data_IF_426265407479
#
_entry.id   IF_426265407479
#
_cell.length_a   1.000
_cell.length_b   1.000
_cell.length_c   1.000
_cell.angle_alpha   90.00
_cell.angle_beta   90.00
_cell.angle_gamma   90.00
#
_symmetry.space_group_name_H-M   'P 1'
#
loop_
_entity.id
_entity.type
_entity.pdbx_description
1 polymer ?
#
# COMPACT_ATOMS: atom_id res chain seq x y z
N UNK A 1 55.47 -7.30 29.40
CA UNK A 1 54.58 -6.22 29.65
C UNK A 1 53.51 -6.02 28.57
N UNK A 2 52.40 -6.60 28.68
CA UNK A 2 51.63 -7.33 27.99
C UNK A 2 50.17 -6.63 27.67
N UNK A 3 50.05 -5.64 26.58
CA UNK A 3 48.61 -4.72 26.76
C UNK A 3 47.17 -6.07 26.30
N UNK A 4 46.44 -6.10 27.40
CA UNK A 4 45.29 -6.58 27.28
C UNK A 4 44.34 -6.06 26.25
N UNK A 5 44.09 -6.95 24.80
CA UNK A 5 43.12 -6.79 24.47
C UNK A 5 41.70 -6.64 24.59
N UNK A 6 40.86 -6.05 23.91
CA UNK A 6 39.14 -5.73 24.56
C UNK A 6 39.16 -5.91 23.76
N UNK A 7 37.95 -7.12 24.13
CA UNK A 7 37.02 -7.33 22.40
C UNK A 7 36.11 -6.21 22.58
N UNK A 8 36.32 -5.88 20.58
CA UNK A 8 35.11 -4.97 20.59
C UNK A 8 33.84 -5.83 20.45
N UNK A 9 32.54 -4.92 20.90
CA UNK A 9 31.18 -5.41 21.21
C UNK A 9 31.03 -4.97 19.36
N UNK A 10 30.41 -6.42 19.29
CA UNK A 10 29.41 -6.00 17.77
C UNK A 10 28.24 -5.38 17.90
N UNK A 11 27.85 -4.76 17.11
CA UNK A 11 26.37 -4.21 17.07
C UNK A 11 25.22 -5.13 17.66
N UNK A 12 24.55 -5.20 18.26
CA UNK A 12 23.91 -5.95 18.48
C UNK A 12 22.56 -6.02 17.38
N UNK A 13 21.74 -6.86 16.90
CA UNK A 13 20.56 -7.43 16.58
C UNK A 13 19.45 -6.36 16.85
N UNK A 14 19.10 -5.25 16.47
CA UNK A 14 17.88 -4.50 17.40
C UNK A 14 16.74 -5.56 17.21
N UNK A 15 16.36 -5.60 18.38
CA UNK A 15 15.09 -6.34 18.88
C UNK A 15 13.87 -4.89 18.41
N UNK A 16 13.37 -5.45 17.33
CA UNK A 16 12.25 -4.65 16.54
C UNK A 16 11.28 -4.68 17.30
N UNK A 17 10.58 -3.58 18.24
CA UNK A 17 10.01 -3.26 19.54
C UNK A 17 9.06 -2.20 19.57
N UNK A 18 7.95 -2.55 18.49
CA UNK A 18 6.78 -1.58 18.40
C UNK A 18 6.37 -1.74 16.90
N UNK A 19 4.79 -1.24 16.70
CA UNK A 19 4.27 -1.83 15.49
C UNK A 19 4.88 -0.76 14.79
N UNK A 20 5.36 0.72 14.66
CA UNK A 20 6.33 1.61 13.72
C UNK A 20 7.15 0.63 13.16
N UNK A 21 8.38 -0.08 14.14
CA UNK A 21 9.52 -0.61 13.55
C UNK A 21 9.13 -2.21 13.19
N UNK A 22 7.95 -2.58 13.41
CA UNK A 22 7.56 -3.76 12.32
C UNK A 22 7.07 -3.18 10.74
N UNK A 23 6.54 -2.02 10.79
CA UNK A 23 5.81 -1.37 9.50
C UNK A 23 6.82 -0.92 8.75
N UNK A 24 7.87 -0.30 9.45
CA UNK A 24 9.26 -0.47 8.80
C UNK A 24 9.94 -1.08 8.04
N UNK A 25 10.08 -2.17 8.90
CA UNK A 25 11.12 -3.26 8.54
C UNK A 25 10.23 -4.07 7.36
N UNK A 26 9.23 -4.51 7.73
CA UNK A 26 8.18 -5.22 6.37
C UNK A 26 7.89 -4.15 5.21
N UNK A 27 8.00 -2.71 5.26
CA UNK A 27 8.18 -1.94 4.07
C UNK A 27 9.42 -2.06 3.64
N UNK A 28 10.39 -1.97 4.03
CA UNK A 28 12.08 -2.16 3.41
C UNK A 28 12.20 -3.64 3.25
N UNK A 29 11.50 -4.69 3.60
CA UNK A 29 11.76 -6.32 3.38
C UNK A 29 11.03 -5.82 1.76
N UNK A 30 9.50 -5.47 1.96
CA UNK A 30 8.96 -5.46 0.64
C UNK A 30 9.65 -4.51 -0.77
N UNK A 31 10.37 -3.45 -0.18
CA UNK A 31 11.19 -2.64 -1.34
C UNK A 31 12.05 -3.28 -1.71
N UNK A 32 13.02 -3.86 -0.96
CA UNK A 32 14.34 -4.48 -0.84
C UNK A 32 14.00 -5.66 -2.11
N UNK A 33 12.71 -6.87 -1.70
CA UNK A 33 12.60 -7.90 -2.60
C UNK A 33 12.05 -6.83 -3.95
N UNK A 34 11.18 -6.34 -3.93
CA UNK A 34 10.95 -5.80 -5.65
C UNK A 34 12.20 -5.20 -6.47
N UNK A 35 13.27 -4.40 -5.57
CA UNK A 35 14.48 -3.95 -6.33
C UNK A 35 14.65 -5.28 -7.03
N UNK A 36 14.99 -6.25 -5.87
CA UNK A 36 15.36 -7.41 -6.12
C UNK A 36 15.21 -8.93 -7.56
N UNK A 37 14.00 -8.81 -7.67
CA UNK A 37 12.84 -9.18 -8.80
C UNK A 37 13.07 -8.28 -9.81
N UNK A 38 13.61 -7.02 -9.88
CA UNK A 38 13.31 -6.31 -10.89
C UNK A 38 14.00 -6.38 -12.17
N UNK A 39 13.45 -5.91 -13.53
CA UNK A 39 14.32 -5.88 -14.79
C UNK A 39 14.42 -4.41 -15.43
N UNK A 40 15.57 -3.84 -15.70
CA UNK A 40 15.74 -2.49 -16.28
C UNK A 40 14.83 -2.12 -17.46
N UNK A 41 14.36 -3.23 -18.89
CA UNK A 41 13.47 -3.03 -19.59
C UNK A 41 12.32 -3.07 -19.08
N UNK A 42 11.68 -3.96 -18.27
CA UNK A 42 10.49 -3.83 -17.57
C UNK A 42 10.28 -2.29 -17.06
N UNK A 43 11.34 -1.92 -16.50
CA UNK A 43 11.28 -0.67 -15.42
C UNK A 43 11.15 0.72 -16.63
N UNK A 44 11.91 0.34 -17.86
CA UNK A 44 11.35 1.49 -18.87
C UNK A 44 9.77 1.29 -19.72
N UNK A 45 9.60 0.01 -19.97
CA UNK A 45 8.15 0.18 -20.01
C UNK A 45 7.47 0.89 -19.50
N UNK A 46 7.27 0.06 -18.30
CA UNK A 46 6.34 0.42 -17.48
C UNK A 46 6.48 2.59 -17.00
N UNK A 47 7.74 2.57 -17.08
CA UNK A 47 8.11 4.36 -17.00
C UNK A 47 7.45 5.24 -18.28
N UNK A 48 7.91 4.31 -19.60
CA UNK A 48 7.58 4.80 -21.08
C UNK A 48 5.48 4.52 -20.74
N UNK A 49 5.13 3.58 -20.64
CA UNK A 49 3.81 3.50 -20.44
C UNK A 49 2.86 5.26 -19.39
N UNK A 50 3.46 4.96 -18.30
CA UNK A 50 2.71 6.00 -17.41
C UNK A 50 3.46 6.87 -17.51
N UNK A 51 4.22 8.08 -18.32
CA UNK A 51 4.66 9.25 -18.89
C UNK A 51 5.24 9.44 -17.65
N UNK A 52 6.23 8.69 -17.26
CA UNK A 52 7.44 9.24 -16.12
C UNK A 52 7.33 9.55 -14.64
N UNK A 53 5.70 9.65 -14.66
CA UNK A 53 5.25 10.15 -13.22
C UNK A 53 4.81 9.30 -12.03
N UNK A 54 5.46 7.83 -11.98
CA UNK A 54 5.63 7.19 -10.94
C UNK A 54 7.24 6.46 -11.84
N UNK A 55 8.40 5.97 -10.88
CA UNK A 55 9.44 5.25 -11.21
C UNK A 55 9.14 3.72 -11.05
N UNK A 56 9.69 2.84 -11.64
CA UNK A 56 9.43 1.90 -11.50
C UNK A 56 10.62 0.35 -11.34
N UNK A 57 10.37 -0.46 -10.68
CA UNK A 57 11.36 -1.77 -10.42
C UNK A 57 11.50 -2.30 -11.48
N UNK A 58 10.19 -2.49 -12.35
CA UNK A 58 10.13 -3.29 -13.39
C UNK A 58 9.75 -4.72 -12.87
N UNK A 59 9.32 -5.12 -11.25
CA UNK A 59 9.35 -6.45 -10.51
C UNK A 59 7.68 -6.77 -11.40
N UNK A 60 7.45 -7.85 -11.72
CA UNK A 60 6.62 -8.45 -12.69
C UNK A 60 5.11 -8.80 -11.13
N UNK A 61 4.15 -8.81 -11.75
CA UNK A 61 2.69 -9.03 -11.09
C UNK A 61 2.80 -10.25 -9.87
N UNK A 62 3.73 -11.22 -10.58
CA UNK A 62 4.09 -12.10 -9.92
C UNK A 62 4.31 -11.80 -9.06
N UNK A 63 5.16 -11.29 -9.13
CA UNK A 63 6.85 -11.23 -7.96
C UNK A 63 6.24 -9.50 -6.56
N UNK A 64 5.29 -9.16 -7.16
CA UNK A 64 4.74 -8.17 -6.48
C UNK A 64 3.43 -9.27 -5.08
N UNK A 65 2.76 -9.75 -5.69
CA UNK A 65 1.77 -10.88 -5.25
C UNK A 65 2.98 -11.70 -4.48
N UNK A 66 3.53 -12.41 -4.81
CA UNK A 66 4.94 -13.47 -4.18
C UNK A 66 5.10 -12.46 -2.99
N UNK A 67 5.79 -11.26 -2.98
CA UNK A 67 6.57 -10.94 -1.97
C UNK A 67 5.41 -10.22 -0.95
N UNK A 68 4.52 -9.59 -1.21
CA UNK A 68 3.26 -9.44 -0.18
C UNK A 68 2.85 -10.70 0.57
N UNK A 69 2.58 -11.74 0.00
CA UNK A 69 2.40 -12.71 0.74
C UNK A 69 3.56 -13.15 1.91
N UNK A 70 4.50 -13.07 1.30
CA UNK A 70 6.34 -13.51 1.71
C UNK A 70 6.51 -12.67 3.15
N UNK A 71 6.29 -11.21 3.16
CA UNK A 71 5.56 -10.53 4.02
C UNK A 71 4.89 -10.73 4.74
N UNK A 72 3.34 -11.07 4.15
CA UNK A 72 2.32 -11.19 5.68
C UNK A 72 2.61 -12.66 6.24
N UNK A 73 3.68 -13.09 5.62
CA UNK A 73 4.34 -14.37 6.28
C UNK A 73 5.26 -14.47 7.48
N UNK A 74 5.84 -13.20 7.28
CA UNK A 74 7.15 -13.26 7.69
C UNK A 74 6.86 -12.05 9.03
N UNK A 75 5.69 -11.22 8.88
CA UNK A 75 5.03 -9.98 10.10
C UNK A 75 3.76 -10.56 10.23
N UNK A 76 3.51 -11.42 11.08
CA UNK A 76 2.56 -12.15 10.84
C UNK A 76 1.40 -11.38 11.97
N UNK A 77 1.61 -10.37 12.72
CA UNK A 77 0.89 -10.14 14.16
C UNK A 77 0.79 -8.23 13.39
N UNK A 78 0.34 -7.97 12.11
CA UNK A 78 -0.31 -6.92 11.44
C UNK A 78 -1.21 -6.53 11.32
N UNK A 79 -1.59 -6.29 12.69
CA UNK A 79 -3.45 -5.73 12.95
C UNK A 79 -3.86 -4.32 11.98
N UNK A 80 -4.88 -4.00 12.09
CA UNK A 80 -5.60 -2.97 11.39
C UNK A 80 -4.40 -1.69 11.05
N UNK A 81 -4.00 -1.41 11.97
CA UNK A 81 -3.57 0.05 12.31
C UNK A 81 -1.89 -0.09 11.72
N UNK A 82 -1.40 -1.65 12.14
CA UNK A 82 -0.10 -2.08 11.30
C UNK A 82 -0.33 -1.65 9.37
N UNK A 83 -1.40 -2.33 9.10
CA UNK A 83 -1.47 -2.67 7.50
C UNK A 83 -1.93 -1.42 7.14
N UNK A 84 -2.81 -0.43 7.54
CA UNK A 84 -3.10 0.76 7.06
C UNK A 84 -1.91 1.44 7.13
N UNK A 85 -1.12 1.66 8.04
CA UNK A 85 0.51 2.17 8.13
C UNK A 85 1.36 1.74 7.37
N UNK A 86 1.76 0.11 6.95
CA UNK A 86 2.51 -0.56 6.01
C UNK A 86 1.59 -0.30 4.38
N UNK A 87 0.40 -0.02 4.12
CA UNK A 87 -0.36 0.48 3.08
C UNK A 87 0.37 1.74 3.16
N UNK A 88 -0.03 2.85 3.90
CA UNK A 88 0.62 4.36 3.29
C UNK A 88 2.03 4.06 3.56
N UNK A 89 2.78 3.60 3.72
CA UNK A 89 4.43 3.54 3.69
C UNK A 89 4.79 3.26 1.98
N UNK A 90 4.31 2.30 1.88
CA UNK A 90 4.25 1.43 0.58
C UNK A 90 3.90 2.40 -0.72
N UNK A 91 2.42 3.41 -0.31
CA UNK A 91 1.94 4.24 -1.20
C UNK A 91 2.83 5.46 -1.44
N UNK A 92 4.11 5.55 -0.83
CA UNK A 92 4.91 6.88 -0.34
C UNK A 92 6.15 7.15 -1.15
N UNK A 93 6.60 8.09 -0.44
CA UNK A 93 8.37 7.82 -1.31
C UNK A 93 8.70 6.80 -0.60
N UNK A 94 9.57 6.07 -1.56
CA UNK A 94 10.78 4.90 -0.67
C UNK A 94 11.28 5.63 -0.18
N UNK A 95 12.03 6.82 -0.29
CA UNK A 95 13.52 7.71 0.63
C UNK A 95 12.77 9.24 0.12
N UNK A 96 13.10 10.30 1.19
CA UNK A 96 12.78 11.27 0.99
C UNK A 96 13.38 12.37 -0.67
N UNK A 97 12.78 12.90 -1.24
CA UNK A 97 13.43 13.29 -2.78
C UNK A 97 12.85 12.02 -3.56
N UNK A 98 12.82 10.79 -3.74
CA UNK A 98 12.13 10.46 -4.90
C UNK A 98 11.03 10.10 -5.05
N UNK A 99 10.99 9.73 -6.09
CA UNK A 99 9.51 9.57 -6.48
C UNK A 99 8.73 8.24 -5.84
N UNK A 100 7.46 8.12 -6.08
CA UNK A 100 7.13 7.00 -5.61
C UNK A 100 6.95 6.01 -6.85
N UNK A 101 6.84 4.78 -6.28
CA UNK A 101 7.34 3.43 -7.41
C UNK A 101 6.04 2.70 -7.47
N UNK A 102 5.58 2.26 -8.93
CA UNK A 102 4.55 1.73 -8.90
C UNK A 102 4.50 0.22 -8.65
N UNK A 103 5.34 -0.44 -8.47
CA UNK A 103 5.62 -1.69 -7.85
C UNK A 103 5.14 -1.63 -6.40
N UNK A 104 5.54 -0.67 -5.57
CA UNK A 104 5.68 -0.33 -4.33
C UNK A 104 3.44 0.31 -3.86
N UNK A 105 2.82 1.00 -4.42
CA UNK A 105 2.21 0.94 -4.54
C UNK A 105 1.49 -0.33 -5.02
N UNK A 106 1.59 -0.76 -5.98
CA UNK A 106 0.64 -2.34 -6.44
C UNK A 106 0.80 -3.02 -5.69
N UNK A 107 2.13 -3.15 -4.65
CA UNK A 107 2.08 -3.91 -3.33
C UNK A 107 1.17 -3.57 -2.24
N UNK A 108 0.82 -2.09 -1.64
CA UNK A 108 -0.02 -1.55 -1.62
C UNK A 108 -1.15 -2.12 -1.51
N UNK A 109 -1.92 -2.16 -2.62
CA UNK A 109 -3.12 -2.19 -3.67
C UNK A 109 -3.47 -3.93 -3.10
N UNK A 110 -2.07 -5.06 -3.18
CA UNK A 110 -2.32 -6.31 -2.67
C UNK A 110 -2.26 -6.35 -1.50
N UNK A 111 -1.98 -5.57 -0.37
CA UNK A 111 -1.94 -5.75 0.91
C UNK A 111 -3.24 -5.50 1.04
N UNK A 112 -3.29 -4.68 1.14
CA UNK A 112 -4.67 -3.94 1.49
C UNK A 112 -6.32 -4.86 0.99
N UNK A 113 -5.99 -5.34 0.11
CA UNK A 113 -7.09 -6.85 -0.87
C UNK A 113 -7.04 -7.61 -0.07
N UNK A 114 -6.13 -8.30 0.56
CA UNK A 114 -5.36 -9.57 1.02
C UNK A 114 -5.80 -9.27 2.86
N UNK A 115 -6.26 -8.21 3.04
CA UNK A 115 -6.85 -7.64 4.63
C UNK A 115 -7.60 -6.85 4.57
N UNK A 116 -8.94 -7.23 3.15
CA UNK A 116 -9.64 -5.93 3.13
C UNK A 116 -10.77 -6.11 4.79
N UNK A 117 -11.02 -7.62 4.91
CA UNK A 117 -11.44 -7.50 6.47
C UNK A 117 -10.92 -6.74 7.55
N UNK A 118 -10.34 -6.56 7.86
CA UNK A 118 -9.77 -5.46 8.69
C UNK A 118 -9.92 -4.11 8.72
N UNK A 119 -10.56 -3.28 7.33
CA UNK A 119 -10.37 -2.05 6.86
C UNK A 119 -11.95 -1.57 7.60
N UNK A 120 -11.65 -0.27 7.66
CA UNK A 120 -13.30 0.43 8.82
C UNK A 120 -13.72 1.40 7.73
N UNK A 121 -15.03 2.08 7.95
CA UNK A 121 -15.11 2.71 6.80
C UNK A 121 -14.17 4.27 7.50
N UNK A 122 -13.59 4.63 8.14
CA UNK A 122 -12.74 5.42 8.54
C UNK A 122 -11.24 5.50 7.29
N UNK A 123 -11.29 4.18 7.13
CA UNK A 123 -10.08 4.12 6.54
C UNK A 123 -10.13 4.62 5.03
N UNK A 124 -11.33 5.60 4.41
CA UNK A 124 -12.28 5.86 3.08
C UNK A 124 -11.22 7.18 3.13
N UNK A 125 -10.81 7.95 4.10
CA UNK A 125 -10.21 9.27 3.99
C UNK A 125 -8.44 8.95 3.31
N UNK A 126 -8.26 7.94 3.90
CA UNK A 126 -6.49 7.56 3.42
C UNK A 126 -6.99 6.94 1.82
N UNK A 127 -7.76 5.97 1.24
CA UNK A 127 -7.94 5.58 0.21
C UNK A 127 -8.41 6.18 -0.76
N UNK A 128 -8.91 7.71 -0.26
CA UNK A 128 -9.35 8.90 -1.61
C UNK A 128 -7.98 9.63 -1.61
N UNK A 129 -6.99 9.72 -0.70
CA UNK A 129 -5.52 9.95 -0.55
C UNK A 129 -4.93 8.98 -1.85
N UNK A 130 -5.58 7.55 -2.06
CA UNK A 130 -4.94 6.63 -2.62
C UNK A 130 -4.94 7.05 -3.76
N UNK A 131 -6.34 7.15 -4.08
CA UNK A 131 -7.17 7.56 -5.61
C UNK A 131 -6.49 8.49 -6.59
N UNK A 132 -6.73 9.54 -5.52
CA UNK A 132 -6.14 10.89 -5.84
C UNK A 132 -4.64 10.82 -6.62
N UNK A 133 -3.75 10.45 -6.11
CA UNK A 133 -2.69 9.88 -6.14
C UNK A 133 -1.95 8.95 -6.69
N UNK A 134 -2.93 8.56 -7.37
CA UNK A 134 -2.42 6.54 -7.92
C UNK A 134 -1.85 6.79 -9.27
N UNK A 135 -2.32 8.05 -9.91
CA UNK A 135 -1.56 8.48 -11.63
C UNK A 135 -1.33 7.08 -12.88
N UNK A 136 -2.13 6.22 -12.03
CA UNK A 136 -2.04 5.41 -12.99
C UNK A 136 -3.48 3.93 -12.93
N UNK A 137 -4.57 4.07 -14.37
CA UNK A 137 -5.46 2.91 -14.24
C UNK A 137 -4.86 1.54 -13.42
N UNK A 138 -3.74 1.33 -13.47
CA UNK A 138 -3.11 -0.03 -13.41
C UNK A 138 -3.31 -0.10 -11.77
N UNK A 139 -3.51 0.82 -11.09
CA UNK A 139 -3.35 1.06 -9.91
C UNK A 139 -4.75 1.59 -9.21
N UNK A 140 -5.87 2.57 -10.02
CA UNK A 140 -6.87 2.60 -9.75
C UNK A 140 -7.96 1.78 -9.78
N UNK A 141 -8.07 1.18 -10.87
CA UNK A 141 -8.83 0.28 -10.90
C UNK A 141 -8.93 -1.09 -10.22
N UNK A 142 -7.66 -1.87 -9.21
CA UNK A 142 -7.84 -2.84 -8.77
C UNK A 142 -8.02 -2.48 -7.31
N UNK A 143 -7.47 -0.54 -6.85
CA UNK A 143 -7.66 -0.29 -5.61
C UNK A 143 -9.51 -0.12 -5.60
N UNK A 144 -10.27 0.73 -6.60
CA UNK A 144 -11.89 0.26 -6.52
C UNK A 144 -12.45 -1.41 -6.35
N UNK A 145 -11.99 -2.24 -7.61
CA UNK A 145 -12.74 -3.73 -7.72
C UNK A 145 -12.36 -4.28 -6.44
N UNK A 146 -11.24 -3.95 -5.75
CA UNK A 146 -10.62 -5.62 -5.47
C UNK A 146 -10.08 -4.75 -3.64
N UNK A 147 -10.82 -3.86 -3.68
CA UNK A 147 -10.20 -2.91 -2.27
C UNK A 147 -11.53 -2.08 -1.54
N UNK A 148 -12.18 -0.96 -2.43
CA UNK A 148 -13.02 -0.15 -1.98
C UNK A 148 -14.67 -1.10 -2.12
N UNK A 149 -14.99 -2.15 -2.93
CA UNK A 149 -15.62 -2.30 -3.49
C UNK A 149 -16.31 -3.46 -2.05
N UNK A 150 -14.97 -4.85 -1.75
CA UNK A 150 -15.21 -5.77 -1.21
C UNK A 150 -15.18 -4.85 0.50
N UNK A 151 -14.64 -3.92 0.74
CA UNK A 151 -14.53 -3.08 2.13
C UNK A 151 -15.70 -2.43 2.40
N UNK A 152 -16.80 -1.86 1.00
CA UNK A 152 -18.36 -1.83 1.31
C UNK A 152 -19.25 -2.46 1.53
N UNK A 153 -18.90 -3.32 1.10
CA UNK A 153 -19.73 -4.71 0.84
C UNK A 153 -19.41 -5.26 2.38
N UNK A 154 -18.70 -5.48 3.25
CA UNK A 154 -17.87 -6.09 4.04
C UNK A 154 -18.29 -5.16 5.65
N UNK A 155 -19.11 -3.99 5.34
CA UNK A 155 -19.42 -2.81 6.48
C UNK A 155 -20.88 -3.17 7.26
N UNK A 156 -20.94 -2.62 8.47
CA UNK A 156 -21.95 -3.35 9.39
C UNK A 156 -23.07 -1.93 8.57
N UNK A 157 -24.35 -1.74 8.78
CA UNK A 157 -25.65 -0.79 8.85
C UNK A 157 -25.03 0.65 8.68
N UNK A 158 -24.39 0.66 10.36
CA UNK A 158 -24.09 1.70 10.66
C UNK A 158 -22.83 2.49 10.19
N UNK A 159 -21.65 1.36 9.64
CA UNK A 159 -20.81 1.96 9.08
C UNK A 159 -20.93 2.21 7.55
N UNK A 160 -22.02 1.26 6.66
CA UNK A 160 -22.20 1.79 5.64
C UNK A 160 -22.89 3.31 5.22
N UNK A 161 -23.71 3.75 6.49
CA UNK A 161 -24.61 4.62 6.90
C UNK A 161 -23.13 6.54 6.90
N UNK A 162 -22.32 6.10 7.17
CA UNK A 162 -21.27 6.81 7.58
C UNK A 162 -20.01 6.81 5.98
N UNK A 163 -20.29 5.25 5.53
CA UNK A 163 -19.18 5.33 4.38
C UNK A 163 -20.27 6.42 3.04
N UNK A 164 -21.74 6.37 3.12
CA UNK A 164 -22.34 6.78 2.60
C UNK A 164 -22.13 8.23 2.13
N UNK A 165 -22.33 8.89 4.20
CA UNK A 165 -21.75 10.45 4.26
C UNK A 165 -20.15 10.87 2.96
N UNK A 166 -19.44 10.03 3.48
CA UNK A 166 -18.00 9.88 2.67
C UNK A 166 -17.91 10.22 1.03
N UNK A 167 -18.74 8.81 0.28
CA UNK A 167 -19.48 8.74 -0.88
C UNK A 167 -19.60 9.61 -1.43
N UNK A 168 -20.69 10.10 -0.77
CA UNK A 168 -21.85 11.87 -0.89
C UNK A 168 -20.43 12.74 -1.19
N UNK A 169 -19.80 13.07 -0.67
CA UNK A 169 -18.89 14.47 -0.84
C UNK A 169 -17.66 13.90 -1.88
N UNK A 170 -17.50 12.61 -2.03
CA UNK A 170 -16.37 12.18 -3.08
C UNK A 170 -17.14 12.36 -4.69
N UNK A 171 -18.66 12.38 -4.45
CA UNK A 171 -19.55 12.75 -6.03
C UNK A 171 -19.54 14.07 -6.51
N UNK A 172 -19.29 14.61 -4.80
CA UNK A 172 -19.60 16.61 -5.17
C UNK A 172 -17.73 17.26 -5.41
N UNK A 173 -16.96 16.08 -5.42
CA UNK A 173 -15.32 16.74 -5.66
C UNK A 173 -15.07 17.46 -6.94
N UNK A 174 -14.08 18.38 -7.36
CA UNK A 174 -13.87 18.77 -7.71
C UNK A 174 -12.96 17.86 -8.82
N UNK A 175 -12.39 16.97 -8.40
CA UNK A 175 -11.47 15.53 -9.00
C UNK A 175 -12.59 14.59 -10.11
N UNK A 176 -12.25 14.48 -11.37
CA UNK A 176 -13.51 13.70 -11.83
C UNK A 176 -13.03 12.19 -11.54
N UNK A 177 -11.99 11.85 -11.26
CA UNK A 177 -11.78 10.36 -10.92
C UNK A 177 -11.70 9.87 -9.80
N UNK A 178 -12.40 10.66 -8.80
CA UNK A 178 -12.64 10.59 -7.42
C UNK A 178 -14.50 10.85 -7.67
N UNK A 179 -15.08 11.14 -8.60
CA UNK A 179 -16.65 11.60 -8.93
C UNK A 179 -16.80 10.12 -9.85
N UNK A 180 -15.94 9.62 -10.30
CA UNK A 180 -16.16 8.69 -10.93
C UNK A 180 -15.94 7.38 -10.04
N UNK A 181 -14.73 7.24 -9.07
CA UNK A 181 -14.82 6.38 -8.09
C UNK A 181 -15.97 6.15 -7.76
N UNK A 182 -16.49 7.44 -6.80
CA UNK A 182 -17.83 7.77 -6.17
C UNK A 182 -19.15 6.82 -6.58
N UNK A 183 -19.31 7.19 -8.45
CA UNK A 183 -20.49 6.94 -9.12
C UNK A 183 -20.35 5.14 -9.35
N UNK A 184 -19.08 4.79 -9.24
CA UNK A 184 -18.94 3.61 -9.37
C UNK A 184 -19.09 2.30 -8.42
N UNK A 185 -18.91 3.13 -7.03
CA UNK A 185 -19.14 2.60 -5.46
C UNK A 185 -20.48 2.43 -5.13
N UNK A 186 -21.20 3.48 -5.67
CA UNK A 186 -22.69 4.03 -5.08
C UNK A 186 -23.60 2.42 -5.22
N UNK A 187 -23.51 1.57 -6.19
CA UNK A 187 -24.36 0.28 -6.30
C UNK A 187 -24.13 -0.42 -4.54
N UNK A 188 -23.08 -0.18 -4.14
CA UNK A 188 -22.54 -1.35 -2.92
C UNK A 188 -22.77 -0.64 -1.62
N UNK A 189 -23.48 0.47 -1.98
CA UNK A 189 -24.02 1.01 -0.61
C UNK A 189 -26.03 1.06 -0.61
N UNK A 190 -26.31 -0.20 -1.67
CA UNK A 190 -27.74 0.14 -1.84
C UNK A 190 -28.27 -1.80 -0.71
N UNK A 191 -28.49 -1.28 -0.04
CA UNK A 191 -29.09 -2.67 0.29
C UNK A 191 -30.16 -3.63 -0.23
#
# INVERSE_FOLDING_TARGET
MDPVLHPARLPGARTVTGAPDVVSAAAEFVDRTLQNEGAWYRADDVGNRLGGVLASYGSSIGAVRGTVRDALRKFKDLDHDGTVMLASALWGQPRPGSRPVFERRLAAVVLLQSKVGLLRHSDLTRLEGFLRSAQAADLTEPLLSDVLVPLLAGLGERERQRAGVVLARWREDPDPELRAAAGALSNELTP
#
